data_IF_810189638099
#
_entry.id   IF_810189638099
#
_cell.length_a   1.000
_cell.length_b   1.000
_cell.length_c   1.000
_cell.angle_alpha   90.00
_cell.angle_beta   90.00
_cell.angle_gamma   90.00
#
_symmetry.space_group_name_H-M   'P 1'
#
loop_
_entity.id
_entity.type
_entity.pdbx_description
1 polymer ?
#
# COMPACT_ATOMS: atom_id res chain seq x y z
N UNK A 1 9.37 22.94 -1.10
CA UNK A 1 8.11 21.71 -1.13
C UNK A 1 7.64 22.44 0.19
N UNK A 2 6.56 22.40 0.89
CA UNK A 2 6.07 23.01 2.50
C UNK A 2 6.39 21.51 2.98
N UNK A 3 6.49 21.92 4.40
CA UNK A 3 7.20 20.87 6.01
C UNK A 3 6.58 19.60 5.36
N UNK A 4 4.76 19.49 5.18
CA UNK A 4 4.13 18.37 5.25
C UNK A 4 4.86 17.55 4.03
N UNK A 5 5.15 17.71 2.90
CA UNK A 5 6.16 17.28 1.65
C UNK A 5 6.88 16.35 1.84
N UNK A 6 7.89 17.02 3.12
CA UNK A 6 8.88 16.63 3.51
C UNK A 6 8.79 14.86 4.31
N UNK A 7 9.56 13.74 3.23
CA UNK A 7 9.36 12.83 4.00
C UNK A 7 9.86 12.88 5.79
N UNK A 8 8.82 11.80 6.48
CA UNK A 8 9.15 11.45 7.91
C UNK A 8 10.76 10.79 8.02
N UNK A 9 11.17 9.39 7.02
CA UNK A 9 12.34 9.01 6.71
C UNK A 9 12.52 8.68 5.66
N UNK A 10 13.79 8.96 5.49
CA UNK A 10 14.66 8.14 3.82
C UNK A 10 15.77 7.39 4.36
N UNK A 11 16.05 6.44 4.12
CA UNK A 11 16.97 5.67 4.35
C UNK A 11 17.47 4.39 3.20
N UNK A 12 18.60 4.10 3.42
CA UNK A 12 18.98 2.87 2.58
C UNK A 12 18.25 1.79 2.68
N UNK A 13 17.51 1.11 1.60
CA UNK A 13 17.53 -0.12 1.87
C UNK A 13 17.76 -1.72 1.90
N UNK A 14 18.82 -1.56 1.90
CA UNK A 14 19.78 -2.63 2.60
C UNK A 14 21.42 -1.54 3.07
N UNK A 15 21.93 -2.80 4.21
CA UNK A 15 23.30 -2.81 4.60
C UNK A 15 23.32 -2.18 5.74
N UNK A 16 24.61 -1.64 6.16
CA UNK A 16 24.71 -0.99 7.91
C UNK A 16 25.52 -0.06 7.46
N UNK A 17 24.61 0.97 7.79
CA UNK A 17 25.06 2.48 7.93
C UNK A 17 24.70 3.59 9.20
N UNK A 18 25.17 5.13 8.67
CA UNK A 18 25.25 5.75 9.79
C UNK A 18 24.04 6.48 9.79
N UNK A 19 22.60 6.91 10.39
CA UNK A 19 21.87 8.05 10.47
C UNK A 19 21.76 8.82 11.46
N UNK A 20 21.01 9.78 11.79
CA UNK A 20 20.32 11.00 12.21
C UNK A 20 19.14 10.84 11.93
N UNK A 21 18.60 11.89 13.48
CA UNK A 21 17.64 12.42 13.91
C UNK A 21 17.29 13.67 13.76
N UNK A 22 16.66 14.45 13.00
CA UNK A 22 16.37 16.09 12.76
C UNK A 22 15.27 16.65 13.09
N UNK A 23 15.44 17.56 13.96
CA UNK A 23 14.59 18.13 14.03
C UNK A 23 14.13 19.31 12.50
N UNK A 24 13.59 19.71 11.58
CA UNK A 24 13.39 20.31 11.02
C UNK A 24 12.15 21.15 11.12
N UNK A 25 12.51 22.90 11.14
CA UNK A 25 11.69 24.17 11.49
C UNK A 25 11.59 24.41 10.16
N UNK A 26 10.57 24.76 9.51
CA UNK A 26 9.99 25.89 8.64
C UNK A 26 10.27 27.43 8.82
N UNK A 27 11.21 27.58 8.57
CA UNK A 27 11.65 29.49 8.70
C UNK A 27 10.19 30.23 8.59
N UNK A 28 9.23 30.18 7.95
CA UNK A 28 8.73 30.91 7.33
C UNK A 28 7.29 31.08 8.23
N UNK A 29 6.87 29.62 8.90
CA UNK A 29 5.65 29.34 9.47
C UNK A 29 6.13 28.88 10.91
N UNK A 30 7.38 28.98 10.98
CA UNK A 30 7.97 28.00 12.29
C UNK A 30 7.47 26.24 12.49
N UNK A 31 6.43 25.87 11.79
CA UNK A 31 6.29 24.36 12.02
C UNK A 31 7.60 23.53 12.18
N UNK A 32 7.27 22.75 12.91
CA UNK A 32 8.75 21.61 13.26
C UNK A 32 8.16 20.43 12.54
N UNK A 33 8.98 19.69 12.30
CA UNK A 33 9.07 18.20 11.93
C UNK A 33 9.64 17.37 12.44
N UNK A 34 9.74 15.82 12.82
CA UNK A 34 10.92 15.30 13.04
C UNK A 34 11.08 14.20 11.98
N UNK A 35 12.11 14.39 11.30
CA UNK A 35 12.84 13.22 10.27
C UNK A 35 13.77 12.02 10.61
N UNK A 36 13.72 11.45 9.68
CA UNK A 36 15.38 10.24 9.90
C UNK A 36 15.75 10.11 8.49
N UNK A 37 17.32 10.31 8.48
CA UNK A 37 18.27 10.31 7.49
C UNK A 37 19.12 9.28 7.51
N UNK A 38 19.18 8.72 6.62
CA UNK A 38 20.76 7.66 6.68
C UNK A 38 20.69 7.05 5.57
N UNK A 39 22.33 6.79 5.02
CA UNK A 39 22.58 6.18 3.54
C UNK A 39 23.89 5.24 3.97
N UNK A 40 24.46 4.10 3.03
CA UNK A 40 25.17 3.59 3.21
C UNK A 40 26.56 4.10 2.25
N UNK A 41 26.18 5.37 1.53
CA UNK A 41 27.45 6.13 0.96
C UNK A 41 27.85 7.26 2.09
N UNK A 42 27.44 7.88 3.05
CA UNK A 42 27.47 8.92 3.94
C UNK A 42 28.90 8.22 5.28
N UNK A 43 29.67 8.48 4.66
CA UNK A 43 30.89 7.97 6.23
C UNK A 43 30.90 8.14 6.86
N UNK A 44 30.03 9.40 7.45
CA UNK A 44 30.38 10.47 8.55
C UNK A 44 28.37 10.74 9.17
N UNK A 45 28.18 11.20 10.09
CA UNK A 45 27.11 11.39 10.39
C UNK A 45 26.39 13.08 10.38
N UNK A 46 27.99 13.54 9.92
CA UNK A 46 27.85 15.28 9.22
C UNK A 46 27.38 14.84 7.53
N UNK A 47 27.79 14.19 7.08
CA UNK A 47 27.99 14.02 5.63
C UNK A 47 26.51 13.40 5.54
N UNK A 48 25.70 12.66 5.97
CA UNK A 48 24.25 12.51 6.44
C UNK A 48 23.20 14.21 6.49
N UNK A 49 23.71 14.95 7.32
CA UNK A 49 23.29 16.00 7.49
C UNK A 49 23.47 17.23 6.35
N UNK A 50 24.71 17.44 6.01
CA UNK A 50 25.00 18.12 4.29
C UNK A 50 24.20 17.93 3.78
N UNK A 51 24.25 16.37 3.40
CA UNK A 51 23.38 15.92 2.23
C UNK A 51 21.63 16.86 2.55
N UNK A 52 21.04 16.36 3.51
CA UNK A 52 19.66 16.59 3.48
C UNK A 52 19.51 18.52 4.05
N UNK A 53 20.73 18.88 4.60
CA UNK A 53 20.59 20.67 4.11
C UNK A 53 20.31 21.21 2.36
N UNK A 54 21.34 20.17 1.55
CA UNK A 54 21.36 20.36 0.45
C UNK A 54 19.81 20.04 -0.58
N UNK A 55 19.15 18.90 0.00
CA UNK A 55 18.03 17.84 -0.29
C UNK A 55 16.82 19.33 0.03
N UNK A 56 16.91 19.55 1.24
CA UNK A 56 15.89 20.43 1.89
C UNK A 56 15.82 22.00 1.82
N UNK A 57 17.20 22.82 1.36
CA UNK A 57 17.69 23.96 0.97
C UNK A 57 17.03 24.85 2.49
N UNK A 58 17.53 25.87 1.97
CA UNK A 58 17.36 27.29 3.09
C UNK A 58 16.22 27.79 3.39
N UNK A 59 15.50 27.12 3.12
CA UNK A 59 13.90 27.47 3.48
C UNK A 59 13.52 26.64 4.78
N UNK A 60 14.60 25.83 5.33
CA UNK A 60 14.51 24.87 6.68
C UNK A 60 15.48 25.47 7.50
N UNK A 61 15.72 25.31 8.79
CA UNK A 61 16.43 25.36 9.85
C UNK A 61 16.39 23.91 10.43
N UNK A 62 17.70 23.32 10.03
CA UNK A 62 17.82 21.81 10.44
C UNK A 62 18.65 21.78 12.14
N UNK A 63 18.11 21.00 12.75
CA UNK A 63 18.88 20.79 14.24
C UNK A 63 19.10 19.14 14.13
N UNK A 64 20.19 18.80 14.31
CA UNK A 64 20.40 17.32 14.43
C UNK A 64 20.74 17.27 16.03
N UNK A 65 19.52 16.37 15.94
CA UNK A 65 19.16 15.86 17.45
C UNK A 65 19.88 14.09 18.41
N UNK A 66 20.69 13.94 17.13
CA UNK A 66 21.67 12.56 17.76
C UNK A 66 21.94 11.88 15.99
N UNK A 67 22.09 10.49 17.04
CA UNK A 67 22.46 9.54 15.17
C UNK A 67 22.85 8.69 16.02
N UNK A 68 22.98 7.45 15.13
CA UNK A 68 23.71 6.12 15.08
C UNK A 68 23.82 5.39 14.23
N UNK A 69 23.54 4.02 14.58
CA UNK A 69 23.60 2.96 13.07
C UNK A 69 22.58 2.50 12.80
N UNK A 70 22.32 2.27 12.00
CA UNK A 70 21.27 1.07 11.28
C UNK A 70 21.91 0.00 10.51
N UNK A 71 21.21 -1.16 10.96
CA UNK A 71 21.04 -2.22 9.92
C UNK A 71 20.38 -2.43 9.29
N UNK A 72 19.99 -2.61 7.95
CA UNK A 72 18.50 -3.12 7.49
C UNK A 72 19.00 -3.94 6.48
N UNK A 73 17.83 -5.07 7.04
CA UNK A 73 18.00 -6.54 5.78
C UNK A 73 16.33 -6.45 4.91
N UNK A 74 16.64 -5.83 3.89
CA UNK A 74 15.18 -5.98 2.98
C UNK A 74 14.93 -7.22 3.15
N UNK A 75 15.39 -8.09 2.29
CA UNK A 75 14.64 -9.45 2.14
C UNK A 75 14.21 -10.22 3.75
N UNK A 76 14.99 -9.69 4.86
CA UNK A 76 14.52 -10.52 6.43
C UNK A 76 12.92 -9.30 6.96
N UNK A 77 13.15 -8.52 6.37
CA UNK A 77 12.15 -7.48 6.79
C UNK A 77 12.71 -6.94 8.24
N UNK A 78 13.69 -6.73 8.40
CA UNK A 78 14.50 -6.65 9.39
C UNK A 78 15.36 -5.00 9.86
N UNK A 79 15.18 -4.28 10.68
CA UNK A 79 16.09 -2.87 10.70
C UNK A 79 16.17 -2.87 12.57
N UNK A 80 17.88 -3.23 12.34
CA UNK A 80 18.15 -3.04 13.60
C UNK A 80 18.52 -1.72 13.89
N UNK A 81 18.56 -0.99 14.94
CA UNK A 81 19.35 0.39 14.98
C UNK A 81 20.05 0.60 16.49
N UNK A 82 21.10 1.07 16.62
CA UNK A 82 21.85 0.93 17.88
C UNK A 82 22.88 2.02 17.23
N UNK A 83 23.59 2.25 18.70
CA UNK A 83 24.90 3.13 18.85
C UNK A 83 24.43 4.66 19.03
N UNK A 84 25.22 5.24 18.49
CA UNK A 84 25.53 6.92 18.81
C UNK A 84 25.99 7.38 17.70
N UNK A 85 25.76 8.78 17.30
CA UNK A 85 27.18 9.91 16.71
C UNK A 85 28.01 10.12 17.50
N UNK A 86 29.30 10.12 16.85
CA UNK A 86 30.68 10.99 17.83
C UNK A 86 30.34 12.51 18.08
N UNK A 87 29.66 12.71 16.87
CA UNK A 87 29.56 14.45 16.70
C UNK A 87 28.08 14.82 17.29
N UNK A 88 27.25 14.06 17.57
CA UNK A 88 26.06 14.80 17.93
C UNK A 88 25.30 13.95 18.99
N UNK A 89 26.03 13.08 19.58
CA UNK A 89 25.23 12.06 20.69
C UNK A 89 24.31 10.69 19.86
N UNK A 90 23.37 10.09 20.86
CA UNK A 90 22.72 9.15 20.80
C UNK A 90 21.50 9.93 20.54
N UNK A 91 20.77 9.17 19.45
CA UNK A 91 19.24 9.71 19.08
C UNK A 91 18.71 9.28 20.05
N UNK A 92 16.93 9.67 19.90
CA UNK A 92 16.30 8.57 20.30
C UNK A 92 15.61 7.55 19.25
N UNK A 93 16.25 6.47 19.89
CA UNK A 93 16.00 5.41 18.71
C UNK A 93 14.52 4.69 18.36
N UNK A 94 13.74 5.49 19.83
CA UNK A 94 12.04 4.84 19.55
C UNK A 94 11.57 5.66 18.68
N UNK A 95 12.11 6.98 18.80
CA UNK A 95 11.89 7.90 17.70
C UNK A 95 11.57 7.85 16.41
N UNK A 96 12.97 7.31 16.00
CA UNK A 96 13.58 7.09 14.91
C UNK A 96 12.78 5.63 14.27
N UNK A 97 12.29 4.36 15.26
CA UNK A 97 11.61 3.33 14.35
C UNK A 97 10.14 3.87 14.20
N UNK A 98 9.77 4.81 15.27
CA UNK A 98 8.04 4.99 14.55
C UNK A 98 8.19 6.19 12.88
N UNK A 99 9.50 6.79 13.23
CA UNK A 99 9.19 7.61 11.73
C UNK A 99 9.41 6.70 10.69
N UNK A 100 10.41 5.93 10.78
CA UNK A 100 10.79 5.07 9.81
C UNK A 100 9.63 4.24 9.56
N UNK A 101 8.52 3.50 10.92
CA UNK A 101 7.42 2.40 10.32
C UNK A 101 6.35 2.87 9.71
N UNK A 102 5.96 4.28 9.96
CA UNK A 102 4.96 5.04 9.91
C UNK A 102 5.88 5.63 7.93
N UNK A 103 6.75 6.40 7.74
CA UNK A 103 7.18 6.09 6.68
C UNK A 103 7.30 4.74 5.15
N UNK A 104 7.97 3.92 6.14
CA UNK A 104 7.53 2.55 5.33
C UNK A 104 6.00 2.16 5.31
N UNK A 105 5.10 2.70 6.21
CA UNK A 105 3.43 2.36 5.95
C UNK A 105 3.22 3.64 4.72
N UNK A 106 3.73 4.65 4.42
CA UNK A 106 3.60 5.29 3.59
C UNK A 106 4.51 4.88 1.84
N UNK A 107 5.43 4.00 2.16
CA UNK A 107 6.06 3.47 1.09
C UNK A 107 5.25 1.43 1.03
N UNK A 108 4.67 1.21 1.84
CA UNK A 108 3.45 0.35 1.50
C UNK A 108 1.99 0.46 1.51
N UNK A 109 2.00 2.14 1.34
CA UNK A 109 0.49 2.05 0.77
C UNK A 109 0.62 1.57 -0.53
N UNK A 110 -0.26 0.39 -0.61
CA UNK A 110 -0.60 -0.04 -1.47
C UNK A 110 -1.96 0.99 -1.86
N UNK A 111 -2.10 2.40 -2.35
CA UNK A 111 -2.63 2.93 -2.62
C UNK A 111 -3.78 2.00 -2.94
N UNK A 112 -5.15 2.14 -2.89
CA UNK A 112 -6.90 1.75 -3.36
C UNK A 112 -6.18 1.46 -5.30
N UNK A 113 -5.72 2.38 -5.59
CA UNK A 113 -5.39 2.47 -7.30
C UNK A 113 -4.43 1.59 -7.53
N UNK A 114 -3.89 0.88 -6.52
CA UNK A 114 -3.08 -0.04 -7.36
C UNK A 114 -3.72 -1.77 -7.02
N UNK A 115 -5.15 -2.02 -6.05
CA UNK A 115 -5.30 -3.15 -6.58
C UNK A 115 -6.26 -3.01 -7.93
N UNK A 116 -6.52 -3.56 -8.27
CA UNK A 116 -7.45 -3.97 -9.86
C UNK A 116 -8.79 -4.19 -9.41
N UNK A 117 -9.39 -3.31 -10.36
CA UNK A 117 -11.30 -3.37 -9.91
C UNK A 117 -11.48 -4.71 -10.19
N UNK A 118 -11.13 -4.68 -11.33
CA UNK A 118 -11.40 -6.68 -11.64
C UNK A 118 -10.35 -7.08 -11.89
N UNK A 119 -10.45 -9.05 -11.69
CA UNK A 119 -9.40 -9.30 -11.83
C UNK A 119 -10.20 -10.62 -11.68
N UNK A 120 -9.94 -11.26 -12.97
CA UNK A 120 -11.16 -13.10 -13.54
C UNK A 120 -10.42 -13.41 -14.53
N UNK A 121 -10.90 -14.33 -14.03
CA UNK A 121 -10.31 -15.53 -15.64
C UNK A 121 -10.38 -15.31 -16.72
N UNK A 122 -9.60 -15.56 -18.01
CA UNK A 122 -10.25 -14.83 -19.55
C UNK A 122 -11.22 -15.53 -20.25
N UNK A 123 -11.48 -16.79 -19.88
CA UNK A 123 -13.00 -17.09 -20.35
C UNK A 123 -13.30 -18.45 -19.61
N UNK A 124 -14.37 -18.88 -19.71
CA UNK A 124 -15.51 -20.15 -19.30
C UNK A 124 -16.17 -19.84 -18.40
N UNK A 125 -16.55 -21.06 -17.68
CA UNK A 125 -17.80 -20.57 -16.26
C UNK A 125 -17.09 -20.61 -14.86
N UNK A 126 -17.34 -19.74 -14.03
CA UNK A 126 -16.40 -19.90 -12.59
C UNK A 126 -17.41 -19.01 -11.91
N UNK A 127 -17.30 -18.89 -10.22
CA UNK A 127 -17.54 -18.58 -9.61
C UNK A 127 -16.99 -16.99 -9.31
N UNK A 128 -17.74 -15.81 -9.09
CA UNK A 128 -16.86 -14.68 -8.49
C UNK A 128 -17.59 -14.23 -7.27
N UNK A 129 -17.06 -13.37 -6.61
CA UNK A 129 -17.35 -12.32 -5.22
C UNK A 129 -17.61 -11.13 -6.28
N UNK A 130 -18.23 -10.63 -5.15
CA UNK A 130 -17.80 -9.15 -4.99
C UNK A 130 -17.25 -8.23 -3.93
N UNK A 131 -16.01 -7.96 -3.47
CA UNK A 131 -16.05 -7.55 -2.77
C UNK A 131 -15.99 -5.57 -2.35
N UNK A 132 -15.80 -5.32 -1.12
CA UNK A 132 -16.30 -3.59 -0.67
C UNK A 132 -14.56 -3.77 -0.08
N UNK A 133 -13.17 -3.21 -0.29
CA UNK A 133 -12.12 -3.10 0.03
C UNK A 133 -11.93 -1.45 0.29
N UNK A 134 -11.94 -1.81 1.94
CA UNK A 134 -11.74 -0.06 2.93
C UNK A 134 -10.28 -0.07 2.98
N UNK A 135 -9.39 1.11 2.43
CA UNK A 135 -8.15 1.10 3.38
C UNK A 135 -8.32 1.94 4.33
N UNK A 136 -7.41 0.85 5.14
CA UNK A 136 -7.07 1.22 6.85
C UNK A 136 -6.54 2.72 6.98
N UNK A 137 -6.03 3.02 6.38
CA UNK A 137 -5.20 4.18 6.58
C UNK A 137 -6.16 5.55 6.08
N UNK A 138 -6.62 5.72 5.32
CA UNK A 138 -7.64 6.74 4.66
C UNK A 138 -9.13 6.65 4.47
N UNK A 139 -9.49 5.53 5.58
CA UNK A 139 -11.10 5.16 5.26
C UNK A 139 -11.58 5.17 3.94
N UNK A 140 -10.60 5.40 2.73
CA UNK A 140 -11.43 5.34 1.40
C UNK A 140 -11.57 4.34 1.15
N UNK A 141 -12.52 3.45 0.74
CA UNK A 141 -13.81 2.54 0.05
C UNK A 141 -13.57 2.44 -2.08
N UNK A 142 -13.53 1.09 -2.02
CA UNK A 142 -13.86 0.61 -3.73
C UNK A 142 -14.49 -0.45 -3.63
N UNK A 143 -15.17 -1.07 -4.36
CA UNK A 143 -15.61 -1.78 -5.05
C UNK A 143 -14.67 -3.09 -5.41
N UNK A 144 -14.64 -4.30 -5.79
CA UNK A 144 -13.70 -4.82 -6.65
C UNK A 144 -14.28 -6.14 -6.87
N UNK A 145 -14.40 -6.88 -8.14
CA UNK A 145 -14.71 -8.39 -8.30
C UNK A 145 -13.66 -9.20 -8.83
N UNK A 146 -13.74 -10.37 -8.24
CA UNK A 146 -12.48 -11.51 -8.44
C UNK A 146 -13.21 -12.89 -9.02
N UNK A 147 -12.65 -13.29 -9.61
CA UNK A 147 -13.49 -14.63 -10.07
C UNK A 147 -12.55 -15.80 -10.84
N UNK A 148 -12.76 -16.83 -10.39
CA UNK A 148 -11.14 -17.78 -11.02
C UNK A 148 -11.87 -18.94 -11.35
N UNK A 149 -11.55 -19.66 -12.56
CA UNK A 149 -12.16 -21.01 -12.19
C UNK A 149 -11.82 -22.56 -11.21
N UNK A 150 -9.81 -22.16 -10.91
CA UNK A 150 -9.66 -22.96 -9.74
C UNK A 150 -10.27 -22.53 -8.00
N UNK A 151 -10.88 -22.06 -8.23
CA UNK A 151 -11.55 -21.19 -6.89
C UNK A 151 -13.20 -22.28 -7.28
N UNK A 152 -12.98 -23.25 -6.72
CA UNK A 152 -14.73 -24.23 -6.30
C UNK A 152 -15.49 -23.32 -5.81
N UNK A 153 -15.21 -22.64 -4.90
CA UNK A 153 -16.25 -21.82 -3.55
C UNK A 153 -15.96 -20.75 -3.48
N UNK A 154 -16.86 -19.70 -3.55
CA UNK A 154 -16.26 -18.41 -3.27
C UNK A 154 -15.96 -18.18 -2.17
N UNK A 155 -15.77 -18.87 -0.89
CA UNK A 155 -15.05 -18.78 0.63
C UNK A 155 -13.29 -18.47 -0.14
N UNK A 156 -13.24 -19.71 -1.38
CA UNK A 156 -11.55 -20.22 -1.48
C UNK A 156 -11.20 -18.13 -1.99
N UNK A 157 -12.25 -18.32 -3.17
CA UNK A 157 -11.60 -16.80 -4.04
C UNK A 157 -11.27 -15.54 -3.04
N UNK A 158 -12.40 -15.23 -2.01
CA UNK A 158 -11.90 -14.24 -0.70
C UNK A 158 -10.56 -14.96 -0.21
N UNK A 159 -10.74 -15.88 0.94
CA UNK A 159 -9.23 -16.11 1.16
C UNK A 159 -7.75 -16.09 0.03
N UNK A 160 -8.16 -16.07 -0.76
CA UNK A 160 -6.78 -15.58 -1.90
C UNK A 160 -6.75 -14.32 -2.05
N UNK A 161 -7.77 -13.30 -2.33
CA UNK A 161 -8.05 -12.15 -2.29
C UNK A 161 -7.22 -11.14 -0.97
N UNK A 162 -7.72 -12.11 0.25
CA UNK A 162 -7.37 -11.71 1.63
C UNK A 162 -5.86 -12.06 1.59
N UNK A 163 -5.11 -12.56 0.73
CA UNK A 163 -4.03 -12.92 0.84
C UNK A 163 -3.41 -11.94 0.20
N UNK A 164 -3.42 -12.00 -1.46
CA UNK A 164 -2.77 -10.98 -2.20
C UNK A 164 -2.83 -9.96 -2.00
N UNK A 165 -4.26 -8.95 -1.41
CA UNK A 165 -4.09 -7.21 -0.92
C UNK A 165 -3.47 -7.17 0.48
N UNK A 166 -3.30 -8.48 1.39
CA UNK A 166 -2.42 -8.22 2.24
C UNK A 166 -3.73 -7.14 3.64
N UNK A 167 -2.37 -7.35 4.49
CA UNK A 167 -3.17 -6.34 6.11
C UNK A 167 -3.61 -5.18 6.06
N UNK A 168 -3.36 -4.36 4.73
CA UNK A 168 -3.51 -2.78 5.31
C UNK A 168 -4.65 -2.26 4.76
N UNK A 169 -5.46 -3.26 4.27
CA UNK A 169 -6.74 -3.34 3.67
C UNK A 169 -7.98 -4.13 4.46
N UNK A 170 -9.01 -3.58 5.08
CA UNK A 170 -10.31 -4.15 5.51
C UNK A 170 -10.96 -4.94 4.35
N UNK A 171 -11.20 -6.17 4.28
CA UNK A 171 -12.53 -7.03 2.83
C UNK A 171 -13.28 -7.47 3.69
N UNK A 172 -14.33 -6.54 2.56
CA UNK A 172 -15.80 -7.33 2.81
C UNK A 172 -16.50 -7.96 1.82
N UNK A 173 -16.42 -8.89 1.63
CA UNK A 173 -17.46 -9.86 0.93
C UNK A 173 -19.60 -9.12 0.90
N UNK A 174 -19.34 -8.73 -0.29
CA UNK A 174 -20.67 -8.46 -0.18
C UNK A 174 -21.92 -9.09 -1.19
N UNK A 175 -21.54 -10.11 -1.68
CA UNK A 175 -22.34 -10.91 -2.18
C UNK A 175 -21.22 -11.63 -3.87
N UNK A 176 -21.56 -12.53 -3.84
CA UNK A 176 -21.22 -13.28 -5.59
C UNK A 176 -22.19 -14.14 -6.13
N UNK A 177 -21.47 -14.52 -7.31
CA UNK A 177 -22.55 -15.66 -8.13
C UNK A 177 -21.45 -16.23 -9.30
N UNK A 178 -22.03 -15.84 -10.18
CA UNK A 178 -21.19 -17.05 -11.55
C UNK A 178 -20.94 -15.85 -12.36
N UNK A 179 -19.67 -16.16 -12.94
CA UNK A 179 -19.81 -15.75 -14.63
C UNK A 179 -19.07 -16.26 -15.51
N UNK A 180 -19.83 -16.48 -16.80
CA UNK A 180 -19.75 -17.22 -18.16
C UNK A 180 -18.99 -15.77 -18.90
N UNK A 181 -17.49 -16.24 -19.18
CA UNK A 181 -16.91 -15.56 -19.81
C UNK A 181 -16.45 -16.46 -21.54
N UNK A 182 -16.69 -15.34 -22.75
CA UNK A 182 -16.91 -16.07 -23.65
C UNK A 182 -16.08 -14.82 -24.74
N UNK A 183 -14.96 -15.25 -24.53
CA UNK A 183 -13.77 -14.09 -25.16
C UNK A 183 -13.82 -14.25 -27.08
N UNK A 184 -14.44 -14.77 -27.26
CA UNK A 184 -14.68 -15.19 -29.29
C UNK A 184 -16.26 -14.66 -29.46
N UNK A 185 -16.96 -14.18 -28.36
CA UNK A 185 -18.05 -13.67 -28.67
C UNK A 185 -17.66 -12.00 -28.00
N UNK A 186 -16.81 -11.88 -27.36
CA UNK A 186 -16.62 -10.69 -26.60
C UNK A 186 -18.13 -10.50 -25.52
N UNK A 187 -18.39 -11.80 -25.05
CA UNK A 187 -19.43 -11.44 -24.41
C UNK A 187 -19.17 -12.03 -22.54
N UNK A 188 -19.88 -11.50 -21.93
CA UNK A 188 -19.88 -11.56 -20.31
C UNK A 188 -21.72 -11.98 -19.99
N UNK A 189 -21.40 -12.89 -18.71
CA UNK A 189 -23.28 -12.96 -18.41
C UNK A 189 -22.64 -12.98 -16.93
N UNK A 190 -23.01 -12.26 -15.94
CA UNK A 190 -22.94 -12.66 -14.50
C UNK A 190 -24.51 -13.07 -13.98
N UNK A 191 -24.36 -14.00 -13.29
CA UNK A 191 -25.65 -14.57 -13.06
C UNK A 191 -25.69 -15.49 -11.38
N UNK A 192 -26.64 -16.33 -11.22
CA UNK A 192 -27.06 -16.83 -10.10
C UNK A 192 -26.75 -16.28 -8.01
N UNK A 193 -26.05 -16.71 -7.39
CA UNK A 193 -25.55 -16.19 -6.15
C UNK A 193 -24.28 -17.22 -5.72
N UNK A 194 -24.27 -16.40 -4.69
CA UNK A 194 -23.24 -17.30 -3.13
C UNK A 194 -23.99 -17.56 -2.44
N UNK A 195 -24.07 -18.87 -2.01
CA UNK A 195 -24.56 -19.53 -0.75
C UNK A 195 -24.13 -18.95 0.58
N UNK A 196 -23.04 -18.45 0.50
CA UNK A 196 -22.35 -18.18 1.75
C UNK A 196 -22.75 -16.82 2.00
N UNK A 197 -22.48 -15.83 0.67
CA UNK A 197 -22.43 -14.67 0.85
C UNK A 197 -23.63 -13.88 0.26
N UNK A 198 -24.73 -14.49 -0.52
CA UNK A 198 -25.99 -14.33 -1.18
C UNK A 198 -25.35 -13.70 -2.21
N UNK A 199 -26.62 -13.41 -3.23
CA UNK A 199 -26.09 -12.27 -4.38
C UNK A 199 -25.48 -11.62 -3.71
N UNK A 200 -24.82 -10.96 -5.44
CA UNK A 200 -23.87 -9.25 -5.49
C UNK A 200 -24.98 -8.90 -6.23
N UNK A 201 -24.74 -7.29 -6.38
CA UNK A 201 -25.47 -6.73 -7.04
C UNK A 201 -24.86 -6.29 -7.87
N UNK A 202 -25.18 -6.85 -9.28
CA UNK A 202 -24.93 -7.83 -10.46
C UNK A 202 -24.94 -6.75 -11.43
N UNK A 203 -25.32 -5.58 -11.51
CA UNK A 203 -25.52 -4.20 -11.76
C UNK A 203 -24.31 -3.88 -11.76
N UNK A 204 -23.85 -3.56 -10.56
CA UNK A 204 -22.26 -2.79 -10.06
C UNK A 204 -21.48 -3.78 -10.65
N UNK A 205 -21.89 -4.86 -11.01
CA UNK A 205 -20.39 -6.15 -11.03
C UNK A 205 -20.68 -5.81 -12.59
N UNK A 206 -21.10 -5.95 -13.69
CA UNK A 206 -21.60 -5.46 -14.89
C UNK A 206 -20.85 -3.68 -14.97
N UNK A 207 -21.00 -2.96 -14.37
CA UNK A 207 -20.54 -1.64 -14.38
C UNK A 207 -18.72 -1.22 -14.31
N UNK A 208 -18.46 -2.52 -13.26
CA UNK A 208 -17.14 -2.80 -13.17
C UNK A 208 -16.44 -3.59 -14.58
N UNK A 209 -17.35 -4.29 -14.66
CA UNK A 209 -16.83 -5.42 -16.00
C UNK A 209 -16.39 -4.56 -17.35
N UNK A 210 -17.65 -3.44 -17.43
CA UNK A 210 -17.57 -3.06 -19.10
C UNK A 210 -16.97 -1.68 -19.06
N UNK A 211 -16.05 -1.27 -17.68
CA UNK A 211 -14.47 -0.53 -17.54
C UNK A 211 -13.71 -1.21 -17.83
N UNK A 212 -13.19 -2.41 -17.74
CA UNK A 212 -12.37 -3.65 -18.29
C UNK A 212 -12.50 -4.11 -19.32
N UNK A 213 -13.91 -4.07 -19.95
CA UNK A 213 -13.75 -4.91 -21.16
C UNK A 213 -14.62 -3.82 -21.77
N UNK A 214 -14.67 -2.57 -22.68
CA UNK A 214 -15.77 -1.89 -23.21
C UNK A 214 -15.81 -2.11 -24.79
N UNK A 215 -15.28 -3.01 -25.00
CA UNK A 215 -16.07 -3.84 -26.28
C UNK A 215 -17.11 -5.07 -25.78
N UNK A 216 -16.91 -5.62 -25.06
CA UNK A 216 -18.13 -6.37 -24.69
C UNK A 216 -19.53 -6.52 -24.49
N UNK A 217 -20.17 -7.43 -24.88
CA UNK A 217 -21.82 -7.46 -24.37
C UNK A 217 -21.91 -8.07 -23.06
N UNK A 218 -21.97 -7.06 -22.05
CA UNK A 218 -22.29 -7.60 -20.90
C UNK A 218 -23.52 -7.74 -20.10
N UNK A 219 -24.21 -8.82 -20.10
CA UNK A 219 -25.46 -8.74 -19.11
C UNK A 219 -25.13 -9.65 -17.75
N UNK A 220 -26.89 -9.44 -17.46
CA UNK A 220 -27.18 -10.10 -16.02
C UNK A 220 -28.57 -10.59 -15.56
N UNK A 221 -28.81 -12.01 -15.13
CA UNK A 221 -29.50 -12.11 -14.52
C UNK A 221 -29.58 -13.00 -12.37
N UNK A 222 -30.52 -12.25 -12.11
CA UNK A 222 -30.65 -12.94 -10.58
C UNK A 222 -30.72 -14.51 -10.63
N UNK A 223 -31.29 -15.03 -11.55
CA UNK A 223 -32.14 -16.41 -11.57
C UNK A 223 -30.16 -17.15 -12.10
N UNK A 224 -30.75 -18.18 -11.78
CA UNK A 224 -29.79 -19.55 -12.46
C UNK A 224 -28.76 -19.55 -11.02
N UNK A 225 -27.84 -20.79 -11.03
CA UNK A 225 -27.16 -21.59 -10.29
C UNK A 225 -25.45 -21.78 -10.60
#
# INVERSE_FOLDING_TARGET
MPLVDVPGAKIDPDGVFKYILIKVTEKATKNEKLIVRGYARCAYHGDVLDETEKELGTDYELLCLGGGRIKHESKNHSILVYGYSQGYGPADHQIMFSLVINSCEHFTSMSLRNVPDVDIDPEGVFKYIMIKVTAKSTSEEKMIVRGYKHCKWHKNIFKQTEKEIGASFSLKCVGGGRIMHEPQKKSLFVYGYSQRYGPAKHEQTVNLLQKKYPEYKITYSYEGY
#
